data_IF_850712785290
#
_entry.id   IF_850712785290
#
_cell.length_a   1.000
_cell.length_b   1.000
_cell.length_c   1.000
_cell.angle_alpha   90.00
_cell.angle_beta   90.00
_cell.angle_gamma   90.00
#
_symmetry.space_group_name_H-M   'P 1'
#
loop_
_entity.id
_entity.type
_entity.pdbx_description
1 polymer ?
#
# COMPACT_ATOMS: atom_id res chain seq x y z
N UNK A 1 58.15 -36.48 -11.54
CA UNK A 1 57.16 -36.62 -10.94
C UNK A 1 56.22 -35.35 -10.94
N UNK A 2 55.19 -36.15 -10.90
CA UNK A 2 54.02 -35.33 -11.15
C UNK A 2 53.38 -34.48 -11.25
N UNK A 3 53.58 -33.21 -12.61
CA UNK A 3 52.48 -32.11 -12.42
C UNK A 3 51.25 -32.06 -11.59
N UNK A 4 50.41 -31.39 -11.18
CA UNK A 4 49.59 -30.87 -10.93
C UNK A 4 48.49 -29.47 -11.11
N UNK A 5 48.57 -29.71 -12.27
CA UNK A 5 48.18 -28.37 -12.87
C UNK A 5 46.23 -28.50 -12.49
N UNK A 6 46.16 -27.71 -11.34
CA UNK A 6 44.64 -27.06 -11.14
C UNK A 6 44.39 -25.84 -12.06
N UNK A 7 43.07 -26.15 -12.83
CA UNK A 7 42.66 -25.10 -13.66
C UNK A 7 41.59 -24.27 -12.89
N UNK A 8 41.94 -23.09 -13.11
CA UNK A 8 40.90 -22.19 -12.17
C UNK A 8 39.88 -22.30 -13.48
N UNK A 9 38.80 -22.26 -13.49
CA UNK A 9 37.41 -21.80 -14.35
C UNK A 9 37.44 -20.29 -13.86
N UNK A 10 37.90 -19.57 -14.38
CA UNK A 10 37.02 -18.02 -14.35
C UNK A 10 36.08 -17.67 -15.27
N UNK A 11 34.35 -17.94 -14.39
CA UNK A 11 34.18 -17.53 -15.28
C UNK A 11 33.64 -15.82 -15.84
N UNK A 12 33.58 -15.77 -17.16
CA UNK A 12 33.79 -14.15 -17.78
C UNK A 12 32.87 -13.57 -16.82
N UNK A 13 33.60 -12.41 -16.68
CA UNK A 13 32.75 -10.99 -16.17
C UNK A 13 32.10 -10.65 -17.85
N UNK A 14 30.92 -10.65 -17.20
CA UNK A 14 29.86 -9.53 -18.57
C UNK A 14 30.00 -8.02 -18.75
N UNK A 15 30.67 -7.68 -19.50
CA UNK A 15 30.94 -6.61 -19.67
C UNK A 15 29.58 -5.78 -19.35
N UNK A 16 29.33 -4.39 -19.41
CA UNK A 16 28.43 -4.13 -19.06
C UNK A 16 28.11 -3.12 -20.78
N UNK A 17 29.30 -2.89 -21.42
CA UNK A 17 29.40 -2.90 -23.02
C UNK A 17 28.37 -3.43 -23.45
N UNK A 18 27.38 -4.25 -23.44
CA UNK A 18 26.73 -5.26 -24.61
C UNK A 18 25.20 -4.63 -24.23
N UNK A 19 24.69 -4.14 -23.86
CA UNK A 19 23.15 -3.83 -23.28
C UNK A 19 23.04 -2.85 -24.99
N UNK A 20 22.50 -3.34 -26.08
CA UNK A 20 22.30 -2.09 -26.94
C UNK A 20 20.74 -1.79 -26.47
N UNK A 21 20.39 -0.70 -26.38
CA UNK A 21 18.88 0.20 -26.01
C UNK A 21 18.59 0.56 -27.49
N UNK A 22 17.74 -0.80 -28.15
CA UNK A 22 17.43 -0.41 -29.57
C UNK A 22 15.77 0.82 -29.01
N UNK A 23 16.45 1.76 -29.23
CA UNK A 23 15.07 2.80 -29.21
C UNK A 23 14.01 3.35 -30.29
N UNK A 24 13.54 2.02 -30.73
CA UNK A 24 12.37 2.26 -31.39
C UNK A 24 11.28 1.41 -31.37
N UNK A 25 10.69 2.05 -30.31
CA UNK A 25 9.32 1.34 -30.75
C UNK A 25 8.21 1.64 -30.15
N UNK A 26 7.44 2.83 -30.65
CA UNK A 26 6.06 3.67 -30.18
C UNK A 26 5.14 2.70 -30.36
N UNK A 27 4.87 3.00 -28.69
CA UNK A 27 3.60 2.54 -28.39
C UNK A 27 3.13 0.84 -27.37
N UNK A 28 4.11 1.02 -26.19
CA UNK A 28 4.05 -0.09 -25.74
C UNK A 28 3.32 0.54 -23.83
N UNK A 29 1.60 0.37 -23.40
CA UNK A 29 1.27 0.62 -22.42
C UNK A 29 2.08 -0.84 -21.96
N UNK A 30 2.78 -0.51 -20.76
CA UNK A 30 2.87 -1.69 -19.78
C UNK A 30 3.17 -3.21 -20.13
N UNK A 31 4.02 -3.60 -20.97
CA UNK A 31 4.70 -4.81 -20.47
C UNK A 31 6.03 -4.54 -19.66
N UNK A 32 5.96 -5.62 -18.84
CA UNK A 32 6.73 -5.99 -17.81
C UNK A 32 8.10 -6.87 -18.38
N UNK A 33 8.91 -6.00 -18.60
CA UNK A 33 9.98 -6.94 -19.10
C UNK A 33 10.40 -7.73 -18.34
N UNK A 34 10.20 -9.13 -18.67
CA UNK A 34 11.56 -10.27 -18.08
C UNK A 34 12.48 -10.04 -18.61
N UNK A 35 13.28 -10.33 -17.98
CA UNK A 35 14.82 -10.17 -18.16
C UNK A 35 15.47 -11.47 -18.39
N UNK A 36 15.78 -12.15 -19.32
CA UNK A 36 16.67 -13.45 -19.11
C UNK A 36 17.09 -13.56 -17.73
N UNK A 37 16.81 -14.99 -17.17
CA UNK A 37 17.24 -15.50 -16.28
C UNK A 37 16.79 -14.89 -14.79
N UNK A 38 15.69 -13.80 -14.83
CA UNK A 38 14.72 -13.74 -13.81
C UNK A 38 13.73 -14.61 -13.42
N UNK A 39 13.66 -15.08 -11.90
CA UNK A 39 12.79 -15.82 -11.69
C UNK A 39 11.44 -15.50 -12.31
N UNK A 40 10.02 -16.77 -12.31
CA UNK A 40 9.04 -16.54 -12.58
C UNK A 40 8.21 -15.64 -12.15
N UNK A 41 8.63 -15.23 -10.11
CA UNK A 41 7.92 -15.39 -9.11
C UNK A 41 8.26 -13.94 -8.82
N UNK A 42 9.41 -13.36 -9.67
CA UNK A 42 9.72 -11.78 -9.99
C UNK A 42 9.24 -11.09 -10.13
N UNK A 43 9.00 -9.91 -10.08
CA UNK A 43 7.99 -8.20 -10.96
C UNK A 43 9.78 -7.16 -10.43
N UNK A 44 9.90 -6.37 -11.51
CA UNK A 44 10.08 -5.10 -10.93
C UNK A 44 9.06 -4.21 -10.05
N UNK A 45 9.54 -3.09 -8.92
CA UNK A 45 8.66 -1.86 -9.15
C UNK A 45 7.70 -1.48 -9.63
N UNK A 46 8.31 -0.67 -11.22
CA UNK A 46 7.38 -0.55 -12.38
C UNK A 46 6.13 -0.94 -12.57
N UNK A 47 6.27 -2.43 -12.55
CA UNK A 47 5.47 -3.15 -13.12
C UNK A 47 3.82 -2.88 -12.13
N UNK A 48 4.17 -2.64 -10.50
CA UNK A 48 3.39 -2.40 -10.19
C UNK A 48 2.61 -1.23 -9.95
N UNK A 49 3.05 -0.16 -10.30
CA UNK A 49 2.99 1.50 -10.83
C UNK A 49 1.38 1.49 -11.16
N UNK A 50 0.56 2.05 -11.16
CA UNK A 50 -0.58 2.56 -11.75
C UNK A 50 -1.46 1.74 -11.82
N UNK A 51 -1.02 0.53 -11.13
CA UNK A 51 -2.57 -0.99 -11.03
C UNK A 51 -3.50 -0.24 -9.95
N UNK A 52 -4.73 -0.88 -9.98
CA UNK A 52 -5.91 -0.62 -9.51
C UNK A 52 -5.58 -0.72 -7.92
N UNK A 53 -5.88 -0.19 -6.91
CA UNK A 53 -6.34 -0.94 -5.42
C UNK A 53 -7.67 -1.31 -5.23
N UNK A 54 -7.95 -2.26 -5.08
CA UNK A 54 -9.35 -2.56 -4.67
C UNK A 54 -9.08 -3.84 -3.50
N UNK A 55 -10.15 -3.52 -2.58
CA UNK A 55 -10.59 -4.49 -1.94
C UNK A 55 -11.75 -6.08 -1.99
N UNK A 56 -11.70 -6.92 -1.48
CA UNK A 56 -12.54 -8.04 -1.70
C UNK A 56 -13.78 -7.89 -2.36
N UNK A 57 -14.26 -6.88 -1.82
CA UNK A 57 -15.94 -6.32 -1.94
C UNK A 57 -15.60 -5.48 -3.62
N UNK A 58 -14.95 -5.02 -4.25
CA UNK A 58 -14.54 -4.22 -5.76
C UNK A 58 -14.59 -2.79 -5.00
N UNK A 59 -14.47 -2.53 -3.96
CA UNK A 59 -14.18 -0.72 -4.09
C UNK A 59 -12.97 -0.08 -4.33
N UNK A 60 -12.76 0.70 -5.11
CA UNK A 60 -11.43 0.92 -5.54
C UNK A 60 -10.95 1.89 -4.76
N UNK A 61 -9.99 2.06 -4.22
CA UNK A 61 -9.42 2.74 -3.45
C UNK A 61 -7.95 3.97 -4.06
N UNK A 62 -8.41 4.04 -5.63
CA UNK A 62 -6.69 4.67 -6.61
C UNK A 62 -6.01 3.60 -6.94
N UNK A 63 -5.17 4.37 -7.51
CA UNK A 63 -3.64 3.59 -7.92
C UNK A 63 -2.72 3.62 -6.99
N UNK A 64 -2.19 2.32 -7.39
CA UNK A 64 -0.43 2.34 -6.52
C UNK A 64 0.41 3.46 -7.25
N UNK A 65 1.05 4.44 -6.69
CA UNK A 65 1.50 5.89 -7.02
C UNK A 65 3.38 5.21 -6.95
N UNK A 66 3.58 4.77 -5.26
CA UNK A 66 5.10 4.50 -5.32
C UNK A 66 4.55 3.25 -4.53
N UNK A 67 5.94 2.36 -4.73
CA UNK A 67 6.18 1.22 -3.30
C UNK A 67 7.10 1.20 -2.74
N UNK A 68 7.15 1.27 -1.46
CA UNK A 68 8.03 1.97 -0.53
C UNK A 68 9.41 0.40 0.21
N UNK A 69 10.30 0.33 -0.14
CA UNK A 69 11.45 -0.82 0.46
C UNK A 69 11.65 -0.57 1.58
N UNK A 70 11.97 -0.95 2.81
CA UNK A 70 12.96 -0.94 4.06
C UNK A 70 14.22 -1.07 2.97
N UNK A 71 14.44 -0.36 3.76
CA UNK A 71 15.83 -0.41 3.70
C UNK A 71 17.14 -1.40 4.57
N UNK A 72 16.71 -1.17 5.75
CA UNK A 72 17.45 -2.87 6.41
C UNK A 72 16.83 -3.36 6.17
N UNK A 73 15.49 -4.26 5.48
CA UNK A 73 15.90 -5.93 5.16
C UNK A 73 15.29 -5.43 3.92
N UNK A 74 15.27 -5.32 2.91
CA UNK A 74 15.08 -4.49 1.52
C UNK A 74 13.76 -5.67 1.42
N UNK A 75 12.94 -5.88 1.84
CA UNK A 75 11.34 -5.82 1.48
C UNK A 75 10.22 -4.77 1.48
N UNK A 76 8.98 -4.97 0.86
CA UNK A 76 8.01 -3.90 0.56
C UNK A 76 7.70 -3.61 1.66
N UNK A 77 7.59 -3.09 2.63
CA UNK A 77 6.70 -1.91 3.58
C UNK A 77 5.47 -1.74 3.44
N UNK A 78 5.06 -1.15 1.97
CA UNK A 78 3.61 -0.92 1.70
C UNK A 78 4.30 0.57 0.34
N UNK A 79 3.06 0.72 0.02
CA UNK A 79 2.73 1.38 -1.36
C UNK A 79 2.12 2.77 -1.21
N UNK A 80 2.66 4.07 -1.95
CA UNK A 80 1.72 4.90 -1.97
C UNK A 80 0.37 5.31 -2.73
N UNK A 81 -0.57 5.46 -2.69
CA UNK A 81 -1.97 5.48 -3.57
C UNK A 81 -2.13 7.07 -3.55
N UNK A 82 -2.81 6.98 -5.04
CA UNK A 82 -2.63 7.85 -5.50
C UNK A 82 -4.47 7.95 -5.45
N UNK A 83 -5.16 8.91 -5.39
CA UNK A 83 -6.70 9.29 -5.19
C UNK A 83 -7.20 10.29 -6.51
N UNK A 84 -6.36 10.63 -7.23
CA UNK A 84 -6.77 11.48 -8.33
C UNK A 84 -6.68 12.95 -7.29
N UNK A 85 -7.67 13.43 -7.17
CA UNK A 85 -7.29 15.10 -6.93
C UNK A 85 -7.38 15.02 -5.15
N UNK A 86 -7.58 14.11 -4.73
CA UNK A 86 -7.29 13.58 -3.23
C UNK A 86 -6.13 14.02 -2.67
N UNK A 87 -5.57 13.96 -1.46
CA UNK A 87 -4.23 13.08 -1.22
C UNK A 87 -4.16 11.93 -1.22
N UNK A 88 -2.80 12.20 -2.09
CA UNK A 88 -2.20 10.23 -1.54
C UNK A 88 -2.33 10.13 -0.16
N UNK A 89 -2.16 8.64 -0.01
CA UNK A 89 -1.96 7.74 1.23
C UNK A 89 -1.09 7.08 1.10
N UNK A 90 -0.70 6.54 2.34
CA UNK A 90 0.32 4.97 2.52
C UNK A 90 -0.10 4.38 2.92
N UNK A 91 -0.22 3.38 2.38
CA UNK A 91 -0.92 1.97 2.85
C UNK A 91 0.08 0.86 3.20
N UNK A 92 0.88 0.42 4.60
CA UNK A 92 1.37 -0.47 4.72
C UNK A 92 1.02 -1.97 3.81
N UNK A 93 1.99 -3.17 3.92
CA UNK A 93 2.08 -4.41 3.55
C UNK A 93 1.04 -4.92 4.24
N UNK A 94 0.68 -4.95 5.52
CA UNK A 94 -0.14 -6.03 5.89
C UNK A 94 -1.73 -5.43 5.52
N UNK A 95 -1.96 -4.80 4.52
CA UNK A 95 -3.34 -4.46 3.80
C UNK A 95 -3.24 -5.37 2.80
N UNK A 96 -1.72 -5.03 2.41
CA UNK A 96 -1.86 -6.40 0.31
C UNK A 96 -2.14 -7.49 0.93
N UNK A 97 -3.00 -8.57 0.44
CA UNK A 97 -3.48 -9.54 -0.13
C UNK A 97 -2.22 -10.11 -1.32
N UNK A 98 -2.55 -9.59 -2.46
CA UNK A 98 -1.47 -9.65 -3.28
C UNK A 98 -1.99 -9.11 -4.80
N UNK A 99 -0.79 -8.71 -5.45
CA UNK A 99 -0.62 -8.19 -6.82
C UNK A 99 -1.34 -9.12 -7.99
N UNK A 100 -1.87 -8.60 -8.50
CA UNK A 100 -2.34 -9.26 -9.97
C UNK A 100 -1.98 -8.41 -11.14
N UNK A 101 -2.72 -9.44 -12.51
CA UNK A 101 -1.94 -7.97 -13.42
C UNK A 101 -2.35 -7.05 -13.66
N UNK A 102 -3.53 -6.18 -13.61
CA UNK A 102 -4.46 -5.16 -13.22
C UNK A 102 -4.56 -4.42 -11.80
N UNK A 103 -4.66 -5.30 -10.93
CA UNK A 103 -4.67 -4.55 -9.91
C UNK A 103 -3.87 -5.03 -8.52
N UNK A 104 -3.81 -4.16 -7.75
CA UNK A 104 -3.67 -4.44 -5.91
C UNK A 104 -4.64 -4.93 -5.35
N UNK A 105 -4.98 -6.30 -5.03
CA UNK A 105 -6.01 -6.49 -4.01
C UNK A 105 -5.36 -6.33 -2.17
N UNK A 106 -6.33 -5.62 -1.97
CA UNK A 106 -6.48 -5.51 -0.51
C UNK A 106 -7.17 -6.63 0.24
N UNK A 107 -6.48 -7.21 1.27
CA UNK A 107 -7.00 -7.98 2.47
C UNK A 107 -8.21 -7.46 3.44
N UNK A 108 -8.08 -6.22 3.56
CA UNK A 108 -9.14 -5.47 4.44
C UNK A 108 -9.59 -4.05 3.51
N UNK A 109 -10.31 -3.50 3.99
CA UNK A 109 -10.87 -1.79 3.91
C UNK A 109 -9.79 -0.45 4.23
N UNK A 110 -9.16 -0.27 4.21
CA UNK A 110 -8.21 1.03 4.77
C UNK A 110 -8.92 2.28 5.35
N UNK A 111 -8.23 2.12 6.85
CA UNK A 111 -8.89 3.70 7.34
C UNK A 111 -8.06 4.42 6.55
N UNK A 112 -8.91 5.46 6.42
CA UNK A 112 -8.46 6.96 5.88
C UNK A 112 -9.29 8.33 6.00
N UNK A 113 -8.51 9.07 6.04
CA UNK A 113 -9.12 11.00 5.90
C UNK A 113 -9.78 11.04 5.00
N UNK A 114 -10.91 11.67 5.54
CA UNK A 114 -12.48 11.88 4.74
C UNK A 114 -13.33 10.86 5.02
N UNK A 115 -12.61 9.64 5.49
CA UNK A 115 -14.05 8.58 5.51
C UNK A 115 -14.74 8.57 6.23
N UNK A 116 -16.18 8.63 5.70
CA UNK A 116 -17.23 8.75 7.25
C UNK A 116 -17.50 7.89 8.60
N UNK A 117 -17.91 8.36 9.64
CA UNK A 117 -18.10 7.70 10.83
C UNK A 117 -19.34 7.71 10.92
N UNK A 118 -19.52 6.76 11.38
CA UNK A 118 -21.12 6.55 11.66
C UNK A 118 -20.76 5.29 13.40
N UNK A 119 -21.93 5.93 14.01
CA UNK A 119 -22.00 4.89 15.53
C UNK A 119 -22.43 3.92 15.23
N UNK A 120 -23.14 2.91 16.17
CA UNK A 120 -23.22 1.86 16.35
C UNK A 120 -24.37 1.53 14.92
N UNK A 121 -25.30 2.22 15.48
CA UNK A 121 -26.76 2.13 15.04
C UNK A 121 -26.72 2.95 13.72
N UNK A 122 -25.04 3.27 13.01
CA UNK A 122 -25.13 3.62 11.61
C UNK A 122 -25.81 5.38 11.22
N UNK A 123 -26.20 5.91 12.73
CA UNK A 123 -26.11 7.47 12.56
C UNK A 123 -24.83 8.14 12.44
N UNK A 124 -24.91 8.56 11.43
CA UNK A 124 -23.92 9.69 11.04
C UNK A 124 -23.02 10.66 12.06
N UNK A 125 -21.68 10.56 12.17
CA UNK A 125 -21.09 10.90 13.30
C UNK A 125 -20.42 12.43 12.89
N UNK A 126 -19.41 11.70 11.87
CA UNK A 126 -18.55 12.89 11.03
C UNK A 126 -17.90 12.17 10.58
N UNK A 127 -16.58 12.51 10.12
CA UNK A 127 -15.65 11.88 9.32
C UNK A 127 -14.28 11.83 9.95
N UNK A 128 -13.48 11.13 9.24
CA UNK A 128 -12.41 10.88 10.02
C UNK A 128 -11.14 12.03 9.61
N UNK A 129 -10.77 12.79 10.36
CA UNK A 129 -9.78 14.09 9.89
C UNK A 129 -8.38 13.61 9.96
N UNK A 130 -7.51 13.43 10.72
CA UNK A 130 -6.22 12.14 11.14
C UNK A 130 -6.43 11.02 11.26
N UNK A 131 -5.35 10.47 10.73
CA UNK A 131 -4.73 8.80 11.60
C UNK A 131 -3.52 8.89 12.38
N UNK A 132 -3.29 8.61 13.86
CA UNK A 132 -2.38 8.26 14.64
C UNK A 132 -2.30 7.03 14.21
N UNK A 133 -0.82 6.76 14.20
CA UNK A 133 -0.05 5.80 13.73
C UNK A 133 1.39 5.49 14.57
N UNK A 134 1.60 4.21 14.90
CA UNK A 134 2.55 3.69 15.37
C UNK A 134 3.63 4.36 14.78
N UNK A 135 4.95 4.95 14.67
CA UNK A 135 6.02 5.73 14.05
C UNK A 135 7.07 4.72 13.43
N UNK A 136 7.20 2.96 14.67
CA UNK A 136 8.07 2.23 14.21
C UNK A 136 7.25 1.19 13.47
N UNK A 137 6.10 0.66 13.41
CA UNK A 137 5.28 -0.68 12.85
C UNK A 137 4.66 0.23 11.96
N UNK A 138 3.97 1.46 11.75
CA UNK A 138 3.44 1.94 10.81
C UNK A 138 1.52 1.54 11.54
N UNK A 139 1.35 0.54 12.63
CA UNK A 139 -0.24 0.00 13.00
C UNK A 139 -0.82 1.53 13.52
N UNK A 140 -2.04 1.61 13.14
CA UNK A 140 -3.28 2.45 13.17
C UNK A 140 -3.33 1.93 14.93
N UNK A 141 -3.05 3.18 15.63
CA UNK A 141 -3.14 3.55 17.12
C UNK A 141 -4.93 4.02 17.37
N UNK A 142 -4.80 5.12 16.75
CA UNK A 142 -6.17 5.74 17.06
C UNK A 142 -6.46 6.97 15.64
N UNK A 143 -7.85 6.96 15.97
CA UNK A 143 -7.99 8.45 14.43
C UNK A 143 -8.98 9.37 15.23
N UNK A 144 -8.38 10.44 14.64
CA UNK A 144 -9.52 11.84 14.82
C UNK A 144 -10.45 11.96 14.13
N UNK A 145 -11.64 12.01 14.65
CA UNK A 145 -12.67 12.00 14.08
C UNK A 145 -13.66 13.57 14.34
N UNK A 146 -13.73 14.37 12.95
CA UNK A 146 -14.56 15.71 13.38
C UNK A 146 -16.02 15.47 13.10
N UNK A 147 -17.11 15.97 13.94
CA UNK A 147 -18.10 16.33 13.49
C UNK A 147 -18.58 17.34 12.84
N UNK A 148 -17.75 18.05 12.16
CA UNK A 148 -17.69 19.06 11.12
C UNK A 148 -18.46 20.77 12.02
N UNK A 149 -18.18 20.57 13.30
CA UNK A 149 -18.55 22.08 14.20
C UNK A 149 -17.45 22.37 14.47
N UNK A 150 -16.26 22.18 14.33
CA UNK A 150 -14.64 22.55 15.14
C UNK A 150 -14.27 21.74 15.95
N UNK A 151 -14.98 20.81 16.56
CA UNK A 151 -15.11 19.75 17.55
C UNK A 151 -14.12 18.46 16.71
N UNK A 152 -12.83 17.89 17.44
CA UNK A 152 -12.71 16.65 17.05
C UNK A 152 -12.21 15.98 18.39
N UNK A 153 -12.62 14.51 18.12
CA UNK A 153 -12.21 13.65 19.58
C UNK A 153 -11.36 12.63 18.35
N UNK A 154 -10.09 12.20 19.71
CA UNK A 154 -9.63 11.26 19.64
C UNK A 154 -10.26 9.85 20.32
N UNK A 155 -10.33 8.98 18.81
CA UNK A 155 -10.48 7.55 19.11
C UNK A 155 -9.65 6.38 18.83
N UNK A 156 -9.85 5.52 20.49
CA UNK A 156 -8.87 4.19 19.76
C UNK A 156 -9.10 3.40 18.83
N UNK A 157 -8.05 2.72 17.85
CA UNK A 157 -8.62 1.52 16.71
C UNK A 157 -9.51 0.70 17.55
N UNK A 158 -9.58 0.19 19.45
CA UNK A 158 -10.23 -0.92 19.56
C UNK A 158 -12.08 0.02 20.10
N UNK A 159 -12.11 0.84 19.62
CA UNK A 159 -13.24 1.64 19.72
C UNK A 159 -13.89 1.70 18.14
N UNK A 160 -13.43 1.04 17.08
CA UNK A 160 -14.00 0.79 15.94
C UNK A 160 -14.60 -0.60 15.90
N UNK A 161 -15.61 -0.65 15.71
CA UNK A 161 -16.16 -1.94 15.11
C UNK A 161 -16.12 -2.68 13.88
N UNK A 162 -16.02 -1.62 12.89
CA UNK A 162 -15.65 -2.28 11.58
C UNK A 162 -15.37 -0.95 10.39
N UNK A 163 -14.75 -1.33 9.07
CA UNK A 163 -14.24 -0.52 8.16
C UNK A 163 -14.56 -1.46 6.89
N UNK A 164 -15.31 -0.11 6.29
CA UNK A 164 -15.62 -0.71 4.75
C UNK A 164 -15.65 0.84 3.81
N UNK A 165 -17.10 0.82 3.57
CA UNK A 165 -17.52 2.61 2.76
C UNK A 165 -16.97 3.46 4.30
N UNK A 166 -17.90 3.43 5.17
CA UNK A 166 -17.64 3.73 6.46
C UNK A 166 -16.90 3.33 7.18
N UNK A 167 -16.41 3.91 8.72
CA UNK A 167 -15.93 3.33 9.76
C UNK A 167 -17.27 3.66 10.45
N UNK A 168 -17.71 1.95 11.18
CA UNK A 168 -18.12 1.91 12.23
C UNK A 168 -17.69 2.12 13.66
N UNK A 169 -18.40 2.91 14.31
CA UNK A 169 -17.73 2.78 16.17
C UNK A 169 -18.76 1.78 16.73
N UNK A 170 -18.17 1.26 18.05
CA UNK A 170 -18.52 0.63 18.79
C UNK A 170 -19.37 1.35 20.11
N UNK A 171 -19.74 2.70 19.76
CA UNK A 171 -20.15 3.64 20.48
C UNK A 171 -21.65 4.40 19.61
N UNK A 172 -22.48 4.76 20.51
CA UNK A 172 -23.56 5.26 20.20
C UNK A 172 -23.37 6.97 19.89
N UNK A 173 -23.97 7.89 19.33
CA UNK A 173 -23.74 9.41 18.95
C UNK A 173 -23.58 10.24 19.98
N UNK A 174 -24.59 9.73 21.40
CA UNK A 174 -24.33 9.97 22.74
C UNK A 174 -23.00 9.96 23.13
N UNK A 175 -22.92 9.03 23.17
CA UNK A 175 -21.12 8.17 23.75
C UNK A 175 -20.26 8.97 23.33
N UNK A 176 -20.41 8.65 21.97
CA UNK A 176 -19.21 10.26 21.29
C UNK A 176 -19.16 11.28 21.75
N UNK A 177 -20.46 12.04 21.86
CA UNK A 177 -20.73 13.29 22.07
C UNK A 177 -20.08 13.80 24.15
N UNK A 178 -20.25 12.72 24.45
CA UNK A 178 -19.91 13.08 25.83
C UNK A 178 -18.24 12.56 26.21
N UNK A 179 -17.60 11.91 24.94
CA UNK A 179 -16.40 11.86 24.91
C UNK A 179 -15.44 13.37 25.39
N UNK A 180 -14.58 13.90 25.98
CA UNK A 180 -13.99 14.84 26.41
C UNK A 180 -13.01 15.31 25.71
#
# INVERSE_FOLDING_TARGET
MRDFLQSSNLTPLIEISDIRYDKQILGFSNMSVKLEGMPTNMATADTFTGKKVIDREGIEYGKVKHIHINQDTLAVSGVTIHQGFNKDFFLSEDYIDKFSEETLLLSRPPVRTGIPVTDIDRHKIGKVKRLHRNPDTNELESIEVSDGLMHSKILSKSEIWGVGEKVILRMTKEEFKSIE
#
